data_IF_176487330075
#
_entry.id   IF_176487330075
#
_cell.length_a   1.000
_cell.length_b   1.000
_cell.length_c   1.000
_cell.angle_alpha   90.00
_cell.angle_beta   90.00
_cell.angle_gamma   90.00
#
_symmetry.space_group_name_H-M   'P 1'
#
loop_
_entity.id
_entity.type
_entity.pdbx_description
1 polymer ?
#
# COMPACT_ATOMS: atom_id res chain seq x y z
N UNK A 1 0.27 15.76 10.86
CA UNK A 1 0.43 16.16 9.42
C UNK A 1 0.69 15.28 8.16
N UNK A 2 -0.01 16.43 7.11
CA UNK A 2 0.44 15.71 5.51
C UNK A 2 0.87 16.12 4.69
N UNK A 3 1.79 15.56 3.90
CA UNK A 3 2.61 15.82 3.00
C UNK A 3 2.35 15.42 1.89
N UNK A 4 2.19 16.84 0.56
CA UNK A 4 2.40 16.60 -0.61
C UNK A 4 2.87 16.19 -1.35
N UNK A 5 3.28 15.17 -2.61
CA UNK A 5 4.08 15.34 -3.09
C UNK A 5 3.74 14.96 -4.10
N UNK A 6 4.38 15.96 -5.91
CA UNK A 6 4.09 15.08 -7.31
C UNK A 6 4.76 14.53 -7.42
N UNK A 7 4.63 13.34 -8.56
CA UNK A 7 5.46 12.35 -9.66
C UNK A 7 4.42 13.33 -11.04
N UNK A 8 5.45 13.38 -11.70
CA UNK A 8 5.40 13.37 -13.30
C UNK A 8 4.97 11.89 -13.75
N UNK A 9 5.62 10.90 -13.76
CA UNK A 9 5.63 9.26 -14.79
C UNK A 9 5.45 8.45 -13.47
N UNK A 10 5.42 7.30 -14.00
CA UNK A 10 5.72 6.01 -13.11
C UNK A 10 6.86 5.84 -12.42
N UNK A 11 7.91 6.24 -12.91
CA UNK A 11 9.20 6.19 -12.61
C UNK A 11 9.22 6.57 -11.16
N UNK A 12 8.81 7.91 -11.09
CA UNK A 12 8.54 8.70 -10.01
C UNK A 12 7.91 8.11 -8.96
N UNK A 13 6.84 7.95 -9.38
CA UNK A 13 5.61 6.97 -8.50
C UNK A 13 6.52 5.86 -7.53
N UNK A 14 7.29 5.26 -8.26
CA UNK A 14 8.03 4.03 -8.06
C UNK A 14 8.43 4.78 -7.05
N UNK A 15 9.65 5.60 -7.78
CA UNK A 15 10.54 6.03 -6.58
C UNK A 15 10.16 6.42 -4.89
N UNK A 16 9.07 7.17 -5.08
CA UNK A 16 7.89 7.46 -3.76
C UNK A 16 8.07 6.01 -2.96
N UNK A 17 7.59 4.69 -3.65
CA UNK A 17 7.67 3.50 -2.83
C UNK A 17 9.00 3.23 -2.43
N UNK A 18 10.11 3.47 -3.59
CA UNK A 18 11.41 2.82 -2.41
C UNK A 18 11.51 3.75 -1.47
N UNK A 19 11.33 4.88 -1.45
CA UNK A 19 11.53 5.86 0.04
C UNK A 19 10.98 5.34 1.11
N UNK A 20 9.61 4.44 0.62
CA UNK A 20 8.36 4.31 1.80
C UNK A 20 9.12 2.92 2.38
N UNK A 21 9.95 1.70 1.39
CA UNK A 21 10.92 0.88 1.69
C UNK A 21 11.59 0.77 2.50
N UNK A 22 12.41 1.88 2.33
CA UNK A 22 13.58 2.44 3.46
C UNK A 22 13.17 3.22 4.30
N UNK A 23 12.24 3.83 4.72
CA UNK A 23 11.97 4.50 5.88
C UNK A 23 10.97 4.10 6.37
N UNK A 24 9.51 3.21 6.45
CA UNK A 24 8.54 2.25 7.29
C UNK A 24 9.60 1.49 8.37
N UNK A 25 9.33 1.84 9.36
CA UNK A 25 9.55 0.53 10.45
C UNK A 25 8.91 -0.79 10.01
N UNK A 26 9.25 -1.58 10.76
CA UNK A 26 8.90 -2.92 10.24
C UNK A 26 7.33 -3.46 11.18
N UNK A 27 6.64 -3.85 10.70
CA UNK A 27 5.54 -3.88 10.91
C UNK A 27 4.51 -3.17 10.91
N UNK A 28 4.97 -1.80 9.83
CA UNK A 28 4.37 -0.68 9.42
C UNK A 28 2.92 -1.09 8.29
N UNK A 29 1.70 -0.38 9.02
CA UNK A 29 0.73 -0.50 7.76
C UNK A 29 0.35 0.65 7.28
N UNK A 30 0.41 0.61 5.88
CA UNK A 30 -0.12 1.44 4.86
C UNK A 30 -1.48 1.49 3.98
N UNK A 31 -2.41 2.68 4.46
CA UNK A 31 -3.93 2.91 4.05
C UNK A 31 -3.76 3.67 2.80
N UNK A 32 -3.64 2.79 1.38
CA UNK A 32 -4.20 3.59 0.36
C UNK A 32 -5.08 3.28 -0.19
N UNK A 33 -5.48 4.88 -0.56
CA UNK A 33 -7.00 4.76 -1.08
C UNK A 33 -6.57 6.27 -2.65
N UNK A 34 -7.65 6.18 -3.34
CA UNK A 34 -7.46 6.73 -4.84
C UNK A 34 -8.11 6.18 -5.78
N UNK A 35 -8.77 6.68 -6.45
CA UNK A 35 -9.34 5.96 -7.60
C UNK A 35 -8.98 4.58 -8.35
N UNK A 36 -9.50 3.80 -8.77
CA UNK A 36 -9.20 2.94 -9.98
C UNK A 36 -7.98 3.35 -11.09
N UNK A 37 -6.95 3.14 -11.26
CA UNK A 37 -6.00 3.34 -12.25
C UNK A 37 -5.63 4.59 -11.25
N UNK A 38 -5.34 4.70 -10.18
CA UNK A 38 -4.63 6.41 -9.89
C UNK A 38 -3.54 6.04 -9.53
N UNK A 39 -2.44 4.81 -9.20
CA UNK A 39 -1.20 4.33 -9.15
C UNK A 39 -0.88 3.37 -8.02
N UNK A 40 -1.91 3.05 -7.30
CA UNK A 40 -1.58 2.37 -6.24
C UNK A 40 -0.98 1.57 -6.34
N UNK A 41 -1.39 0.35 -7.28
CA UNK A 41 -0.46 -0.87 -7.71
C UNK A 41 1.28 -0.50 -8.06
N UNK A 42 1.20 1.19 -8.95
CA UNK A 42 3.06 1.55 -9.27
C UNK A 42 3.72 1.84 -8.03
N UNK A 43 3.06 2.49 -7.10
CA UNK A 43 3.50 2.85 -5.52
C UNK A 43 4.09 1.58 -5.17
N UNK A 44 3.66 0.20 -5.12
CA UNK A 44 3.53 -0.96 -4.58
C UNK A 44 4.37 -1.76 -4.86
N UNK A 45 4.26 -1.91 -6.34
CA UNK A 45 5.31 -1.99 -7.26
C UNK A 45 6.91 -1.35 -6.53
N UNK A 46 7.16 -0.36 -6.68
CA UNK A 46 8.66 0.77 -6.38
C UNK A 46 8.20 0.19 -5.01
N UNK A 47 7.95 -0.21 -3.85
CA UNK A 47 7.85 -0.69 -2.75
C UNK A 47 8.78 -2.45 -2.79
N UNK A 48 7.83 -3.09 -3.69
CA UNK A 48 8.43 -4.38 -3.92
C UNK A 48 9.95 -4.67 -4.48
N UNK A 49 10.03 -3.33 -5.75
CA UNK A 49 11.39 -3.62 -6.18
C UNK A 49 12.44 -2.95 -5.10
N UNK A 50 12.09 -1.99 -4.16
CA UNK A 50 13.21 -1.66 -3.41
C UNK A 50 13.36 -3.08 -2.50
N UNK A 51 12.52 -3.77 -2.23
CA UNK A 51 12.77 -5.04 -1.08
C UNK A 51 13.17 -6.10 -1.71
N UNK A 52 13.36 -5.99 -2.78
CA UNK A 52 14.47 -7.09 -3.86
C UNK A 52 13.26 -8.22 -4.32
N UNK A 53 11.96 -7.92 -4.47
CA UNK A 53 10.85 -8.56 -4.64
C UNK A 53 11.05 -8.65 -6.36
N UNK A 54 10.96 -10.30 -6.97
CA UNK A 54 11.25 -9.89 -7.94
C UNK A 54 10.23 -10.59 -9.32
N UNK A 55 8.84 -11.06 -8.26
CA UNK A 55 7.74 -11.11 -8.90
C UNK A 55 6.63 -10.46 -9.21
N UNK A 56 5.83 -10.47 -10.14
CA UNK A 56 4.99 -9.49 -11.21
C UNK A 56 4.06 -8.88 -9.79
N UNK A 57 4.28 -7.74 -9.78
CA UNK A 57 3.11 -6.70 -8.69
C UNK A 57 1.88 -6.77 -9.33
N UNK A 58 0.95 -7.21 -8.70
CA UNK A 58 -0.34 -7.20 -9.58
C UNK A 58 -1.49 -6.76 -8.85
N UNK A 59 -2.64 -5.77 -8.74
CA UNK A 59 -3.80 -5.46 -7.94
C UNK A 59 -4.26 -6.98 -7.82
N UNK A 60 -4.40 -6.99 -6.23
CA UNK A 60 -5.26 -8.06 -5.53
C UNK A 60 -6.58 -8.11 -5.28
N UNK A 61 -7.16 -7.35 -6.38
CA UNK A 61 -8.40 -7.05 -6.17
C UNK A 61 -9.49 -8.21 -6.19
N UNK A 62 -8.80 -9.64 -7.09
CA UNK A 62 -9.78 -10.75 -7.08
C UNK A 62 -9.48 -11.84 -6.08
N UNK A 63 -8.41 -11.99 -5.49
CA UNK A 63 -7.25 -12.26 -4.82
C UNK A 63 -7.81 -12.12 -3.20
N UNK A 64 -8.18 -10.80 -2.91
CA UNK A 64 -8.12 -9.83 -1.39
C UNK A 64 -7.25 -9.83 -0.95
N UNK A 65 -6.02 -10.36 -0.80
CA UNK A 65 -4.80 -10.21 -0.11
C UNK A 65 -3.50 -11.33 -1.30
N UNK A 66 -2.51 -11.14 -1.39
CA UNK A 66 -1.08 -11.30 -1.70
C UNK A 66 -0.09 -11.28 -0.70
N UNK A 67 0.34 -12.14 -0.59
CA UNK A 67 1.47 -12.17 0.18
C UNK A 67 2.91 -12.33 -0.99
N UNK A 68 4.29 -11.46 -0.13
CA UNK A 68 5.42 -11.44 -1.42
C UNK A 68 6.29 -12.06 -0.24
N UNK A 69 6.59 -12.50 -0.26
CA UNK A 69 7.93 -13.49 0.97
C UNK A 69 9.21 -13.74 0.66
N UNK A 70 9.80 -13.38 -0.49
CA UNK A 70 11.05 -13.67 -1.33
C UNK A 70 11.97 -12.58 -1.10
N UNK A 71 11.60 -11.35 -1.12
CA UNK A 71 12.27 -10.13 -0.41
C UNK A 71 12.80 -10.09 0.51
N UNK A 72 13.68 -9.09 0.86
CA UNK A 72 14.60 -8.57 2.28
C UNK A 72 13.67 -8.83 3.52
N UNK A 73 12.01 -8.45 3.16
CA UNK A 73 11.05 -8.85 4.33
C UNK A 73 9.60 -8.99 3.21
N UNK A 74 8.75 -9.81 4.22
CA UNK A 74 7.65 -9.84 3.89
C UNK A 74 6.94 -8.03 3.54
N UNK A 75 6.12 -8.42 2.39
CA UNK A 75 5.35 -7.51 1.80
C UNK A 75 3.79 -8.32 1.47
N UNK A 76 2.66 -7.40 2.35
CA UNK A 76 1.25 -7.82 2.08
C UNK A 76 0.92 -6.97 2.27
N UNK A 77 0.16 -7.36 0.67
CA UNK A 77 -1.01 -6.03 -0.18
C UNK A 77 -2.42 -6.66 -0.37
N UNK A 78 -3.19 -6.12 0.78
CA UNK A 78 -4.49 -6.73 0.81
C UNK A 78 -5.57 -5.14 -0.10
N UNK A 79 -6.83 -6.23 -0.60
CA UNK A 79 -7.57 -5.03 -1.02
C UNK A 79 -8.84 -5.35 -0.67
N UNK A 80 -8.93 -5.05 -0.19
CA UNK A 80 -10.67 -5.29 0.61
C UNK A 80 -11.80 -4.61 -0.01
N UNK A 81 -11.86 -4.21 -1.19
CA UNK A 81 -13.28 -4.01 -1.69
C UNK A 81 -14.31 -5.10 -2.07
N UNK A 82 -13.75 -6.20 -2.12
CA UNK A 82 -15.10 -6.98 -1.96
C UNK A 82 -15.01 -7.35 -0.62
N UNK A 83 -14.45 -7.29 0.43
CA UNK A 83 -15.15 -7.41 1.24
C UNK A 83 -16.41 -6.45 2.01
N UNK A 84 -17.01 -5.20 1.11
CA UNK A 84 -17.74 -4.06 1.29
C UNK A 84 -18.84 -4.46 2.18
N UNK A 85 -19.72 -5.84 1.40
CA UNK A 85 -21.33 -6.47 1.73
C UNK A 85 -20.89 -7.81 2.85
N UNK A 86 -19.74 -7.90 3.17
CA UNK A 86 -19.14 -9.05 3.73
C UNK A 86 -18.81 -8.96 5.65
N UNK A 87 -19.30 -8.97 6.46
CA UNK A 87 -18.11 -9.24 7.95
C UNK A 87 -18.09 -10.26 7.96
N UNK A 88 -16.97 -10.68 7.61
CA UNK A 88 -16.58 -12.35 7.57
C UNK A 88 -15.25 -11.97 8.19
N UNK A 89 -15.08 -12.16 9.37
CA UNK A 89 -13.44 -12.75 9.42
C UNK A 89 -12.98 -13.88 8.84
N UNK A 90 -11.84 -13.72 7.81
CA UNK A 90 -10.70 -14.53 7.45
C UNK A 90 -9.34 -14.53 7.52
N UNK A 91 -9.45 -14.15 8.59
CA UNK A 91 -8.00 -14.38 9.38
C UNK A 91 -7.27 -13.12 8.66
N UNK A 92 -7.44 -12.19 8.25
CA UNK A 92 -7.03 -11.00 7.32
C UNK A 92 -6.09 -10.13 8.79
N UNK A 93 -6.45 -10.45 10.02
CA UNK A 93 -5.92 -10.02 11.33
C UNK A 93 -4.42 -10.34 11.34
N UNK A 94 -4.24 -11.67 11.08
CA UNK A 94 -3.18 -12.20 11.41
C UNK A 94 -2.02 -11.89 10.88
N UNK A 95 -2.49 -10.98 9.47
CA UNK A 95 -1.23 -10.68 8.26
C UNK A 95 -1.12 -9.03 8.32
N UNK A 96 -2.29 -8.78 8.67
CA UNK A 96 -1.79 -7.04 9.16
C UNK A 96 -1.13 -6.27 9.91
N UNK A 97 -0.10 -5.86 9.99
CA UNK A 97 0.96 -5.30 10.58
C UNK A 97 2.19 -6.43 11.40
N UNK A 98 2.40 -7.50 10.97
CA UNK A 98 3.31 -8.59 10.69
C UNK A 98 4.36 -7.44 11.16
N UNK A 99 5.09 -8.87 11.73
CA UNK A 99 6.24 -7.97 13.01
C UNK A 99 7.63 -7.37 12.05
N UNK A 100 7.91 -8.47 10.93
CA UNK A 100 8.97 -8.05 9.97
C UNK A 100 9.18 -7.16 8.76
N UNK A 101 7.01 -7.32 8.51
CA UNK A 101 7.12 -7.18 7.19
C UNK A 101 6.17 -5.51 7.22
N UNK A 102 5.86 -5.41 5.88
CA UNK A 102 5.05 -4.59 5.91
C UNK A 102 3.74 -4.11 4.85
N UNK A 103 2.67 -3.70 5.60
CA UNK A 103 1.46 -4.24 5.07
C UNK A 103 0.68 -3.36 4.08
N UNK A 104 0.13 -3.09 3.03
CA UNK A 104 -0.31 -2.62 1.91
C UNK A 104 -1.96 -2.39 1.76
N UNK A 105 -2.84 -1.90 2.64
CA UNK A 105 -4.04 -1.85 1.77
C UNK A 105 -5.30 -0.91 1.67
N UNK A 106 -5.77 -1.29 0.29
CA UNK A 106 -6.16 -0.72 -0.84
C UNK A 106 -8.21 -0.98 0.16
N UNK A 107 -8.57 0.07 0.15
CA UNK A 107 -10.06 0.16 0.55
C UNK A 107 -10.14 -0.17 1.88
N UNK A 108 -9.46 0.54 2.63
CA UNK A 108 -9.45 0.15 4.08
C UNK A 108 -10.91 0.72 5.24
N UNK A 109 -11.86 1.18 4.33
CA UNK A 109 -12.95 1.08 5.20
C UNK A 109 -13.90 0.40 5.14
N UNK A 110 -13.84 -1.24 4.49
CA UNK A 110 -14.50 -2.22 4.75
C UNK A 110 -13.91 -2.72 6.03
N UNK A 111 -12.79 -3.03 6.37
CA UNK A 111 -12.03 -3.44 7.18
C UNK A 111 -11.13 -2.49 8.74
N UNK A 112 -12.39 -1.64 9.02
CA UNK A 112 -11.30 -0.40 9.84
C UNK A 112 -11.43 -0.74 10.83
N UNK A 113 -12.03 -1.85 11.30
CA UNK A 113 -11.73 -2.82 12.91
C UNK A 113 -10.82 -3.14 12.83
N UNK A 114 -9.98 -3.50 11.97
CA UNK A 114 -9.09 -4.31 11.11
C UNK A 114 -7.40 -3.85 11.85
N UNK A 115 -8.04 -1.92 11.09
CA UNK A 115 -6.65 -1.19 11.30
C UNK A 115 -6.06 -0.67 12.48
N UNK A 116 -4.64 -0.66 12.63
CA UNK A 116 -3.83 0.08 13.89
C UNK A 116 -3.88 1.50 13.72
N UNK A 117 -4.63 2.04 15.36
CA UNK A 117 -4.27 3.52 15.30
C UNK A 117 -3.31 4.46 14.28
N UNK A 118 -1.81 3.78 14.58
CA UNK A 118 -0.71 4.12 13.88
C UNK A 118 -0.62 4.36 12.49
N UNK A 119 -1.45 3.59 11.71
CA UNK A 119 -1.60 3.56 10.59
C UNK A 119 -0.91 4.75 9.72
N UNK A 120 -0.32 4.47 8.70
CA UNK A 120 0.09 5.77 7.67
C UNK A 120 -0.78 5.70 6.55
N UNK A 121 -1.73 6.59 6.21
CA UNK A 121 -2.47 7.39 5.54
C UNK A 121 -1.59 7.67 3.73
N UNK A 122 -1.89 7.32 2.76
CA UNK A 122 -1.37 7.39 1.72
C UNK A 122 -2.82 7.66 0.18
N UNK A 123 -3.08 9.03 0.08
CA UNK A 123 -4.16 9.53 -0.89
C UNK A 123 -3.45 9.55 -2.32
N UNK A 124 -3.80 8.74 -3.08
CA UNK A 124 -2.90 8.87 -4.67
C UNK A 124 -3.84 9.66 -5.53
N UNK A 125 -4.14 10.97 -6.18
CA UNK A 125 -5.12 11.40 -7.37
C UNK A 125 -4.35 11.20 -8.27
N UNK A 126 -5.27 10.91 -9.22
CA UNK A 126 -4.62 11.28 -10.97
C UNK A 126 -4.99 12.84 -11.22
N UNK A 127 -3.70 13.53 -11.31
CA UNK A 127 -4.04 15.25 -11.88
C UNK A 127 -4.02 15.23 -13.34
N UNK A 128 -3.55 14.30 -14.36
CA UNK A 128 -3.34 14.25 -15.41
C UNK A 128 -2.60 13.35 -16.29
N UNK A 129 -2.52 12.64 -17.14
CA UNK A 129 -2.13 11.84 -17.80
C UNK A 129 -1.25 10.90 -16.82
N UNK A 130 0.44 10.86 -16.72
CA UNK A 130 0.89 10.13 -15.42
C UNK A 130 1.48 10.65 -14.43
N UNK A 131 0.82 12.08 -14.19
CA UNK A 131 0.87 13.25 -13.19
C UNK A 131 0.07 12.43 -11.80
N UNK A 132 1.24 12.23 -10.39
CA UNK A 132 -0.17 12.16 -9.79
C UNK A 132 0.33 12.80 -8.42
N UNK A 133 -0.45 13.28 -7.66
CA UNK A 133 -0.83 13.97 -6.14
C UNK A 133 -0.79 12.69 -5.32
N UNK A 134 0.43 13.10 -4.69
CA UNK A 134 0.28 11.60 -2.85
C UNK A 134 0.29 12.76 -1.48
N UNK A 135 -0.46 12.32 -0.84
CA UNK A 135 -0.99 13.05 0.38
C UNK A 135 -0.69 11.67 1.03
N UNK A 136 0.41 11.95 2.26
CA UNK A 136 0.80 11.31 2.78
C UNK A 136 0.88 11.71 4.38
N UNK A 137 0.29 11.01 5.17
CA UNK A 137 0.34 11.29 6.52
C UNK A 137 0.86 10.08 7.86
N UNK A 138 1.47 10.23 8.64
CA UNK A 138 1.89 9.40 9.47
C UNK A 138 3.40 9.42 9.36
N UNK A 139 3.96 9.52 7.99
CA UNK A 139 5.77 9.77 7.63
C UNK A 139 6.39 10.62 6.66
N UNK A 140 7.16 11.28 6.96
CA UNK A 140 8.03 12.20 6.12
C UNK A 140 8.95 11.88 5.27
N UNK A 141 8.95 11.58 3.85
CA UNK A 141 9.85 11.21 3.16
C UNK A 141 11.03 12.06 2.74
#
# INVERSE_FOLDING_TARGET
MANTYITHNQEETKEVGHKLAALLPNGSVVLLEGDLGAGKTTLVRGVAEALGINEKITSPTFNIMKLYLKGVKPLVHIDAYRLEDHNVDIGLDEFIGIDRGLTFIEWPNYIANMIPSDAIHINIKNIGGDKRELKIEGIVL
#
